data_IF_602747426041
#
_entry.id   IF_602747426041
#
_cell.length_a   1.000
_cell.length_b   1.000
_cell.length_c   1.000
_cell.angle_alpha   90.00
_cell.angle_beta   90.00
_cell.angle_gamma   90.00
#
_symmetry.space_group_name_H-M   'P 1'
#
loop_
_entity.id
_entity.type
_entity.pdbx_description
1 polymer ?
#
# COMPACT_ATOMS: atom_id res chain seq x y z
N UNK A 1 -1.90 -17.25 12.88
CA UNK A 1 -2.95 -15.77 12.98
C UNK A 1 -2.56 -14.82 12.93
N UNK A 2 -2.39 -14.40 11.32
CA UNK A 2 -1.83 -12.87 10.67
C UNK A 2 -2.80 -11.77 11.72
N UNK A 3 -2.20 -10.98 12.75
CA UNK A 3 -2.66 -10.15 12.90
C UNK A 3 -3.13 -8.78 11.90
N UNK A 4 -4.52 -9.03 11.76
CA UNK A 4 -5.42 -7.58 10.85
C UNK A 4 -4.80 -6.14 11.43
N UNK A 5 -3.47 -5.64 11.42
CA UNK A 5 -3.56 -4.40 11.62
C UNK A 5 -4.02 -3.72 11.18
N UNK A 6 -4.81 -3.48 10.34
CA UNK A 6 -5.83 -2.42 9.55
C UNK A 6 -7.06 -2.73 10.50
N UNK A 7 -7.51 -3.63 10.84
CA UNK A 7 -8.68 -3.67 11.79
C UNK A 7 -8.42 -3.22 12.85
N UNK A 8 -7.54 -3.62 13.63
CA UNK A 8 -6.95 -3.08 15.25
C UNK A 8 -7.17 -1.28 15.14
N UNK A 9 -6.04 -0.88 13.82
CA UNK A 9 -6.08 0.69 13.04
C UNK A 9 -7.55 0.89 13.59
N UNK A 10 -8.40 0.57 12.70
CA UNK A 10 -9.74 1.16 12.83
C UNK A 10 -10.89 0.92 14.33
N UNK A 11 -10.60 -0.19 14.95
CA UNK A 11 -10.91 -0.23 16.03
C UNK A 11 -10.53 1.22 17.07
N UNK A 12 -9.04 1.04 16.73
CA UNK A 12 -8.75 2.16 18.16
C UNK A 12 -8.77 4.16 17.70
N UNK A 13 -9.90 3.65 15.97
CA UNK A 13 -10.02 5.31 15.75
C UNK A 13 -10.78 5.85 16.18
N UNK A 14 -10.73 7.53 17.58
CA UNK A 14 -11.86 7.80 17.72
C UNK A 14 -12.86 8.91 16.70
N UNK A 15 -14.15 9.37 17.16
CA UNK A 15 -14.97 9.67 16.09
C UNK A 15 -13.76 11.06 14.96
N UNK A 16 -13.16 11.94 15.82
CA UNK A 16 -12.86 13.07 15.03
C UNK A 16 -11.44 12.29 14.21
N UNK A 17 -10.80 11.43 14.55
CA UNK A 17 -10.00 10.71 13.76
C UNK A 17 -10.42 10.45 12.71
N UNK A 18 -11.59 9.60 12.82
CA UNK A 18 -12.28 8.83 11.42
C UNK A 18 -12.85 10.31 10.42
N UNK A 19 -13.53 11.74 11.07
CA UNK A 19 -13.38 12.52 10.25
C UNK A 19 -12.44 12.85 9.55
N UNK A 20 -11.37 12.65 10.23
CA UNK A 20 -9.83 13.64 9.69
C UNK A 20 -9.42 12.53 8.50
N UNK A 21 -9.56 11.07 8.46
CA UNK A 21 -9.55 10.37 7.68
C UNK A 21 -10.67 10.18 6.32
N UNK A 22 -11.84 10.48 6.45
CA UNK A 22 -12.79 11.67 5.75
C UNK A 22 -12.44 12.01 4.46
N UNK A 23 -12.16 13.35 5.59
CA UNK A 23 -11.71 14.78 4.90
C UNK A 23 -10.38 14.71 3.63
N UNK A 24 -9.48 13.56 3.71
CA UNK A 24 -8.46 13.09 3.39
C UNK A 24 -8.97 12.32 1.89
N UNK A 25 -10.00 11.20 2.56
CA UNK A 25 -10.69 10.77 1.31
C UNK A 25 -11.69 12.06 -0.16
N UNK A 26 -11.79 12.19 0.63
CA UNK A 26 -12.69 13.48 0.17
C UNK A 26 -11.65 14.48 -1.31
N UNK A 27 -10.36 14.69 -0.39
CA UNK A 27 -9.78 15.32 -0.79
C UNK A 27 -8.76 14.46 -2.15
N UNK A 28 -8.75 13.35 -1.93
CA UNK A 28 -8.16 12.20 -2.89
C UNK A 28 -9.01 12.27 -4.08
N UNK A 29 -10.27 11.98 -3.60
CA UNK A 29 -11.49 11.99 -4.55
C UNK A 29 -11.45 13.19 -5.45
N UNK A 30 -11.56 14.53 -4.92
CA UNK A 30 -11.31 15.78 -5.86
C UNK A 30 -10.08 15.47 -6.46
N UNK A 31 -8.76 15.34 -6.37
CA UNK A 31 -7.86 15.40 -7.38
C UNK A 31 -7.91 14.14 -8.30
N UNK A 32 -8.80 13.27 -7.74
CA UNK A 32 -8.98 11.81 -8.96
C UNK A 32 -9.65 12.63 -10.15
N UNK A 33 -10.65 12.83 -9.71
CA UNK A 33 -11.69 13.10 -10.34
C UNK A 33 -11.53 15.06 -11.24
N UNK A 34 -10.62 15.47 -10.39
CA UNK A 34 -9.90 16.60 -11.87
C UNK A 34 -9.81 16.05 -13.49
N UNK A 35 -9.31 15.02 -13.03
CA UNK A 35 -8.69 14.36 -14.69
C UNK A 35 -9.97 13.65 -15.39
N UNK A 36 -11.18 13.07 -14.81
CA UNK A 36 -12.08 12.71 -15.02
C UNK A 36 -13.06 12.81 -15.62
N UNK A 37 -13.63 12.42 -17.01
CA UNK A 37 -15.31 12.91 -17.78
C UNK A 37 -15.90 12.04 -17.12
N UNK A 38 -16.44 11.02 -16.48
CA UNK A 38 -17.68 10.50 -15.34
C UNK A 38 -16.83 10.91 -13.78
N UNK A 39 -17.51 11.43 -12.57
CA UNK A 39 -16.93 12.02 -11.79
C UNK A 39 -17.69 10.39 -10.64
N UNK A 40 -16.15 9.78 -9.94
CA UNK A 40 -16.93 9.07 -9.13
C UNK A 40 -17.35 9.56 -8.02
N UNK A 41 -18.25 8.68 -7.00
CA UNK A 41 -18.35 9.49 -5.66
C UNK A 41 -17.72 9.11 -4.66
N UNK A 42 -16.54 8.14 -5.05
CA UNK A 42 -15.32 7.71 -3.61
C UNK A 42 -14.01 7.66 -4.44
N UNK A 43 -13.32 7.89 -3.46
CA UNK A 43 -11.95 8.42 -4.52
C UNK A 43 -11.47 6.30 -4.39
N UNK A 44 -10.64 6.34 -5.60
CA UNK A 44 -10.30 4.81 -5.80
C UNK A 44 -9.58 4.21 -5.18
N UNK A 45 -8.33 5.00 -3.82
CA UNK A 45 -7.88 4.69 -2.89
C UNK A 45 -7.66 5.62 -2.04
N UNK A 46 -8.36 5.45 -1.47
CA UNK A 46 -8.65 5.64 0.03
C UNK A 46 -7.71 5.83 0.83
N UNK A 47 -7.42 6.02 2.55
CA UNK A 47 -6.42 5.90 3.24
C UNK A 47 -7.12 4.95 3.61
N UNK A 48 -7.98 4.20 4.39
CA UNK A 48 -7.45 2.58 5.07
C UNK A 48 -7.67 1.68 3.84
N UNK A 49 -8.43 1.91 3.02
CA UNK A 49 -7.94 1.28 1.06
C UNK A 49 -6.73 1.00 0.92
N UNK A 50 -6.06 1.79 1.18
CA UNK A 50 -4.65 1.66 1.16
C UNK A 50 -3.75 0.18 1.87
N UNK A 51 -3.96 1.13 3.25
CA UNK A 51 -3.63 0.27 3.85
C UNK A 51 -4.01 -1.34 3.71
N UNK A 52 -5.44 -1.23 3.50
CA UNK A 52 -5.79 -2.68 3.11
C UNK A 52 -5.54 -3.65 2.36
N UNK A 53 -4.88 -2.70 0.99
CA UNK A 53 -4.30 -3.38 -0.23
C UNK A 53 -2.89 -3.54 0.01
N UNK A 54 -2.36 -2.80 0.87
CA UNK A 54 -0.73 -3.60 1.74
C UNK A 54 -0.62 -4.21 2.33
N UNK A 55 -1.60 -4.59 3.40
CA UNK A 55 -1.77 -5.91 4.05
C UNK A 55 -2.18 -7.11 3.35
N UNK A 56 -3.19 -7.08 2.24
CA UNK A 56 -3.44 -7.73 1.84
C UNK A 56 -2.49 -8.63 0.84
N UNK A 57 -1.54 -7.81 0.10
CA UNK A 57 -0.39 -8.46 -0.38
C UNK A 57 0.53 -8.76 0.87
N UNK A 58 0.92 -8.37 1.58
CA UNK A 58 1.59 -9.04 2.89
C UNK A 58 1.01 -10.24 3.23
N UNK A 59 0.07 -10.59 3.81
CA UNK A 59 -0.92 -11.76 3.66
C UNK A 59 -0.77 -12.36 2.99
N UNK A 60 -0.63 -12.28 1.82
CA UNK A 60 -0.51 -13.42 0.37
C UNK A 60 0.38 -13.77 0.46
N UNK A 61 1.74 -13.10 0.24
CA UNK A 61 3.31 -13.72 0.47
C UNK A 61 3.41 -14.54 2.02
N UNK A 62 2.63 -14.25 2.56
CA UNK A 62 3.08 -15.10 4.07
C UNK A 62 2.14 -16.22 4.34
N UNK A 63 1.03 -16.18 3.07
CA UNK A 63 0.74 -18.00 3.08
C UNK A 63 1.65 -18.46 1.58
N UNK A 64 2.60 -17.43 1.14
CA UNK A 64 3.23 -18.30 0.00
C UNK A 64 2.18 -18.68 -0.87
N UNK A 65 1.42 -17.58 -1.47
CA UNK A 65 0.71 -17.64 -2.41
C UNK A 65 -0.45 -18.64 -2.77
N UNK A 66 -0.80 -19.51 -1.36
CA UNK A 66 -1.62 -20.60 -1.62
C UNK A 66 -3.07 -20.75 -2.04
N UNK A 67 -3.21 -19.80 -1.88
CA UNK A 67 -4.70 -19.18 -2.34
C UNK A 67 -5.17 -18.61 -3.74
N UNK A 68 -4.20 -18.05 -4.54
CA UNK A 68 -3.57 -17.35 -5.67
C UNK A 68 -3.26 -18.52 -6.97
N UNK A 69 -4.93 -18.97 -7.14
CA UNK A 69 -4.28 -19.47 -8.64
C UNK A 69 -3.18 -18.72 -10.18
N UNK A 70 -3.43 -17.22 -10.06
CA UNK A 70 -2.74 -15.95 -10.61
C UNK A 70 -2.53 -15.32 -9.66
N UNK A 71 -1.58 -14.40 -9.89
CA UNK A 71 -1.10 -12.72 -9.44
C UNK A 71 0.00 -12.23 -10.60
N UNK A 72 -0.35 -11.35 -11.17
CA UNK A 72 0.52 -11.13 -12.31
C UNK A 72 1.52 -9.59 -11.52
N UNK A 73 2.60 -9.49 -11.61
CA UNK A 73 3.47 -8.92 -11.34
C UNK A 73 3.25 -7.30 -11.83
N UNK A 74 2.27 -6.93 -12.52
CA UNK A 74 1.48 -5.59 -12.71
C UNK A 74 0.48 -5.23 -11.40
N UNK A 75 -0.16 -6.27 -10.87
CA UNK A 75 -1.28 -5.82 -9.60
C UNK A 75 0.00 -6.04 -8.44
N UNK A 76 1.01 -6.29 -8.29
CA UNK A 76 2.19 -6.32 -7.11
C UNK A 76 2.73 -4.77 -7.97
N UNK A 77 2.69 -4.62 -8.75
CA UNK A 77 3.73 -3.03 -8.57
C UNK A 77 2.58 -2.02 -8.92
N UNK A 78 1.19 -1.88 -8.81
CA UNK A 78 -0.27 -1.37 -8.52
C UNK A 78 -0.21 -0.81 -6.79
N UNK A 79 -0.12 -1.97 -6.13
CA UNK A 79 -0.30 -2.45 -4.64
C UNK A 79 1.08 -1.35 -4.12
N UNK A 80 2.39 -1.55 -4.55
CA UNK A 80 3.69 -0.64 -4.32
C UNK A 80 3.47 0.59 -4.78
N UNK A 81 2.45 1.22 -5.68
CA UNK A 81 2.07 2.42 -6.29
C UNK A 81 1.05 2.63 -4.80
N UNK A 82 0.17 1.99 -4.77
CA UNK A 82 -0.37 1.94 -3.49
C UNK A 82 0.07 2.45 -1.94
N UNK A 83 1.36 2.10 -2.09
CA UNK A 83 2.14 2.05 -0.46
C UNK A 83 2.78 3.18 -0.52
N UNK A 84 3.30 4.12 -1.65
CA UNK A 84 3.82 5.53 -2.41
C UNK A 84 2.70 6.27 -1.49
N UNK A 85 1.65 6.12 -1.99
CA UNK A 85 0.23 6.82 -1.61
C UNK A 85 0.01 6.98 -0.11
N UNK A 86 0.51 5.65 0.60
CA UNK A 86 -0.18 5.75 2.42
C UNK A 86 1.40 6.85 2.93
N UNK A 87 2.39 7.40 2.18
CA UNK A 87 3.38 8.27 2.20
C UNK A 87 2.74 9.44 2.65
N UNK A 88 1.94 9.88 0.96
CA UNK A 88 1.26 11.08 0.86
C UNK A 88 0.37 11.48 1.39
N UNK A 89 -0.08 10.46 2.24
CA UNK A 89 -1.73 10.60 3.66
C UNK A 89 -0.83 10.77 5.06
N UNK A 90 0.49 10.10 5.33
CA UNK A 90 0.62 10.25 6.11
C UNK A 90 1.29 11.66 6.41
N UNK A 91 1.88 12.14 5.57
CA UNK A 91 2.15 13.91 5.40
C UNK A 91 1.52 14.89 5.30
N UNK A 92 -0.20 14.28 4.97
CA UNK A 92 -1.10 15.64 4.94
C UNK A 92 -1.95 15.28 6.51
N UNK A 93 -1.98 13.65 7.13
CA UNK A 93 -2.66 13.69 8.38
C UNK A 93 -1.92 14.68 9.51
N UNK A 94 -3.34 15.12 10.73
CA UNK A 94 -2.81 15.42 11.77
C UNK A 94 -1.74 14.86 12.37
N UNK A 95 -1.73 15.49 13.42
CA UNK A 95 0.56 14.55 14.39
C UNK A 95 -0.53 13.19 14.90
N UNK A 96 -2.02 13.75 15.66
CA UNK A 96 -2.22 12.51 16.42
C UNK A 96 -2.84 10.95 15.58
N UNK A 97 -3.58 11.42 14.63
CA UNK A 97 -4.00 10.50 13.48
C UNK A 97 -2.26 10.12 13.16
N UNK A 98 -1.39 10.76 12.61
CA UNK A 98 -0.41 10.16 11.57
C UNK A 98 0.42 9.16 12.54
N UNK A 99 0.49 9.50 14.20
CA UNK A 99 1.47 8.51 14.59
C UNK A 99 0.67 7.33 14.96
N UNK A 100 -0.80 6.96 14.78
CA UNK A 100 -1.20 6.03 15.09
C UNK A 100 -1.12 4.81 13.56
N UNK A 101 -1.40 5.59 12.76
CA UNK A 101 -1.08 5.40 11.26
C UNK A 101 0.17 4.83 10.74
N UNK A 102 1.40 5.93 11.15
CA UNK A 102 2.68 5.05 11.36
C UNK A 102 2.76 3.71 11.93
N UNK A 103 2.51 3.46 13.11
CA UNK A 103 2.70 2.65 13.91
C UNK A 103 1.79 1.30 13.20
N UNK A 104 0.90 1.44 12.47
CA UNK A 104 0.01 0.64 11.81
C UNK A 104 1.29 -0.04 10.57
N UNK A 105 1.54 1.03 9.44
CA UNK A 105 2.69 1.06 8.43
C UNK A 105 3.93 0.90 9.04
N UNK A 106 4.30 0.63 9.80
CA UNK A 106 5.84 0.06 10.46
C UNK A 106 5.33 -1.18 10.73
N UNK A 107 4.72 -1.79 11.29
CA UNK A 107 4.02 -3.25 11.40
C UNK A 107 3.99 -4.02 10.22
N UNK A 108 3.16 -3.32 9.36
CA UNK A 108 3.20 -3.76 7.86
C UNK A 108 4.27 -3.98 7.01
N UNK A 109 5.37 -3.25 7.27
CA UNK A 109 6.37 -2.56 6.49
C UNK A 109 7.50 -3.77 7.11
N UNK A 110 7.49 -4.05 8.47
CA UNK A 110 8.23 -5.24 9.70
C UNK A 110 7.91 -6.30 8.54
N UNK A 111 6.54 -7.04 8.24
CA UNK A 111 5.94 -8.03 7.90
C UNK A 111 6.27 -8.23 6.33
N UNK A 112 6.29 -7.13 5.45
CA UNK A 112 6.77 -6.79 4.65
C UNK A 112 8.17 -7.74 3.57
N UNK A 113 8.83 -6.87 5.15
CA UNK A 113 10.44 -7.20 4.81
C UNK A 113 10.90 -8.93 4.85
N UNK A 114 9.71 -9.25 6.08
CA UNK A 114 10.20 -10.64 6.17
C UNK A 114 9.67 -11.63 5.21
N UNK A 115 9.08 -11.28 4.40
CA UNK A 115 8.20 -11.94 2.88
C UNK A 115 9.42 -12.01 1.84
N UNK A 116 9.93 -10.64 1.67
CA UNK A 116 10.53 -10.36 0.38
C UNK A 116 12.24 -10.54 0.66
N UNK A 117 12.88 -10.50 -0.69
CA UNK A 117 14.44 -10.48 -0.43
C UNK A 117 14.62 -8.73 -1.33
N UNK A 118 15.90 -7.89 -0.78
CA UNK A 118 16.57 -7.24 -1.27
C UNK A 118 17.40 -7.27 -2.20
N UNK A 119 16.88 -7.17 -3.58
CA UNK A 119 17.58 -7.38 -4.54
C UNK A 119 18.13 -6.23 -5.74
N UNK A 120 17.88 -4.74 -4.65
CA UNK A 120 18.50 -3.73 -5.24
C UNK A 120 17.37 -3.18 -6.91
N UNK A 121 15.73 -4.16 -6.71
CA UNK A 121 15.42 -3.98 -7.93
C UNK A 121 15.64 -4.24 -9.22
N UNK A 122 16.08 -5.43 -8.90
CA UNK A 122 16.77 -6.22 -10.35
C UNK A 122 16.03 -6.51 -10.85
N UNK A 123 14.60 -7.54 -10.01
CA UNK A 123 13.65 -8.37 -10.45
C UNK A 123 12.37 -7.09 -11.02
N UNK A 124 12.11 -5.95 -10.36
CA UNK A 124 11.23 -4.92 -10.81
C UNK A 124 11.33 -4.20 -11.93
N UNK A 125 12.73 -4.11 -11.96
CA UNK A 125 13.05 -2.72 -13.06
C UNK A 125 12.87 -3.88 -14.31
N UNK A 126 12.70 -4.96 -15.03
CA UNK A 126 11.91 -5.57 -16.42
C UNK A 126 10.79 -5.35 -16.52
N UNK A 127 9.92 -4.60 -15.60
CA UNK A 127 8.70 -4.24 -15.24
C UNK A 127 7.98 -2.99 -15.22
N UNK A 128 9.07 -2.21 -14.71
CA UNK A 128 9.09 -1.01 -13.92
C UNK A 128 9.93 -0.04 -14.65
N UNK A 129 10.03 1.02 -15.42
CA UNK A 129 11.16 1.89 -16.20
C UNK A 129 11.43 2.59 -15.26
N UNK A 130 10.67 3.17 -14.04
CA UNK A 130 11.73 4.34 -13.37
C UNK A 130 13.22 3.68 -12.52
N UNK A 131 12.81 2.39 -12.18
CA UNK A 131 13.86 1.78 -11.69
C UNK A 131 14.51 0.96 -12.55
N UNK A 132 14.43 0.80 -14.02
CA UNK A 132 15.21 0.78 -15.08
C UNK A 132 16.23 1.49 -15.49
N UNK A 133 15.52 2.83 -15.48
CA UNK A 133 16.57 3.98 -15.54
C UNK A 133 17.22 4.57 -14.42
N UNK A 134 17.24 3.43 -13.05
CA UNK A 134 18.30 3.90 -12.17
C UNK A 134 17.39 5.13 -11.31
N UNK A 135 16.59 5.49 -11.48
CA UNK A 135 15.87 6.61 -10.66
C UNK A 135 16.00 6.03 -9.32
N UNK A 136 16.38 7.45 -8.17
CA UNK A 136 16.09 7.09 -6.83
C UNK A 136 14.52 6.63 -6.69
N UNK A 137 14.39 5.80 -5.79
CA UNK A 137 12.91 5.17 -5.61
C UNK A 137 13.13 4.66 -3.80
N UNK A 138 11.69 4.22 -3.65
CA UNK A 138 11.59 4.01 -1.95
C UNK A 138 12.01 2.70 -1.73
N UNK A 139 12.48 2.38 -1.07
CA UNK A 139 13.30 1.27 -0.58
C UNK A 139 12.05 -0.29 -0.67
N UNK A 140 10.88 -0.27 -0.50
CA UNK A 140 10.42 -0.95 -0.80
C UNK A 140 9.99 -1.37 -2.12
N UNK A 141 10.52 -0.46 -3.65
CA UNK A 141 10.66 -0.70 -4.52
C UNK A 141 11.64 -1.28 -4.96
N UNK A 142 12.97 -1.94 -4.39
CA UNK A 142 14.18 -2.29 -4.55
C UNK A 142 13.77 -3.65 -4.16
N UNK A 143 12.99 -4.30 -3.81
CA UNK A 143 12.31 -5.59 -2.90
C UNK A 143 11.30 -6.57 -3.73
N UNK A 144 11.71 -7.95 -3.89
CA UNK A 144 10.85 -8.84 -4.42
C UNK A 144 10.29 -9.79 -3.81
N UNK A 145 9.15 -10.50 -4.16
CA UNK A 145 9.04 -11.69 -3.02
C UNK A 145 9.38 -12.73 -2.95
N UNK A 146 9.96 -12.95 -2.02
CA UNK A 146 11.39 -14.24 -1.81
C UNK A 146 10.63 -16.10 -2.72
N UNK A 147 8.97 -15.62 -2.28
CA UNK A 147 8.52 -16.45 -2.98
C UNK A 147 7.97 -16.21 -4.16
N UNK A 148 8.18 -16.41 -5.54
CA UNK A 148 7.40 -15.38 -6.58
C UNK A 148 5.65 -15.83 -6.69
N UNK A 149 4.84 -14.88 -6.90
CA UNK A 149 3.33 -16.02 -7.23
C UNK A 149 3.22 -16.42 -8.45
N UNK A 150 2.52 -17.45 -8.48
CA UNK A 150 1.71 -18.36 -9.83
C UNK A 150 1.57 -16.59 -10.70
N UNK A 151 2.19 -17.03 -12.21
CA UNK A 151 1.73 -15.82 -13.50
C UNK A 151 2.94 -14.60 -13.21
N UNK A 152 4.16 -14.61 -12.16
CA UNK A 152 4.24 -13.51 -12.54
C UNK A 152 4.85 -13.53 -14.04
#
# INVERSE_FOLDING_TARGET
MSADETARLVRGLTPEERQAIALLDLQALVRENAGRDFKASEPAYGVLDCLRYWEVLISRMEEGWRRQDYYMVYEYLNVLTVRDGIDEFLDAMPHGLQGKVEACVKRLDARYRAVTSEDGGAELSQYWRPLAEGRETRWWWTRCPTELPPGW
#
